data_IF_114565016541
#
_entry.id   IF_114565016541
#
_cell.length_a   1.000
_cell.length_b   1.000
_cell.length_c   1.000
_cell.angle_alpha   90.00
_cell.angle_beta   90.00
_cell.angle_gamma   90.00
#
_symmetry.space_group_name_H-M   'P 1'
#
loop_
_entity.id
_entity.type
_entity.pdbx_description
1 polymer ?
#
# COMPACT_ATOMS: atom_id res chain seq x y z
N UNK A 1 7.63 -6.12 -4.60
CA UNK A 1 7.15 -6.36 -2.90
C UNK A 1 5.34 -6.41 -2.95
N UNK A 2 4.73 -7.19 -2.59
CA UNK A 2 3.51 -6.95 -2.28
C UNK A 2 3.10 -6.21 -1.07
N UNK A 3 1.94 -5.47 -1.16
CA UNK A 3 1.60 -4.56 -0.36
C UNK A 3 0.44 -5.08 0.54
N UNK A 4 0.58 -4.85 1.47
CA UNK A 4 -0.15 -6.11 2.67
C UNK A 4 -1.85 -5.86 2.57
N UNK A 5 -1.79 -4.62 2.88
CA UNK A 5 -3.26 -4.30 2.71
C UNK A 5 -3.91 -4.68 1.31
N UNK A 6 -3.44 -4.96 0.07
CA UNK A 6 -3.73 -4.87 -1.40
C UNK A 6 -3.58 -6.57 -1.39
N UNK A 7 -3.33 -7.36 -0.74
CA UNK A 7 -3.02 -9.07 -0.09
C UNK A 7 -4.28 -9.13 0.40
N UNK A 8 -5.08 -8.50 2.03
CA UNK A 8 -5.73 -8.79 2.37
C UNK A 8 -7.06 -8.30 1.73
N UNK A 9 -7.10 -7.16 0.62
CA UNK A 9 -8.10 -6.88 0.04
C UNK A 9 -8.28 -8.42 -1.14
N UNK A 10 -7.47 -8.68 -1.77
CA UNK A 10 -7.09 -10.04 -3.04
C UNK A 10 -7.96 -11.24 -2.08
N UNK A 11 -7.39 -11.48 -1.09
CA UNK A 11 -7.16 -13.03 0.16
C UNK A 11 -8.84 -12.54 -0.03
N UNK A 12 -9.38 -11.72 0.63
CA UNK A 12 -11.32 -12.08 1.04
C UNK A 12 -11.72 -11.74 -0.18
N UNK A 13 -11.02 -11.60 -1.34
CA UNK A 13 -12.05 -11.80 -2.45
C UNK A 13 -12.93 -10.44 -3.00
N UNK A 14 -12.74 -9.17 -2.44
CA UNK A 14 -13.82 -7.88 -2.25
C UNK A 14 -12.82 -7.22 -2.90
N UNK A 15 -13.86 -5.50 -3.14
CA UNK A 15 -13.75 -4.65 -4.26
C UNK A 15 -13.11 -3.93 -2.56
N UNK A 16 -12.21 -2.87 -3.53
CA UNK A 16 -11.45 -2.03 -2.59
C UNK A 16 -12.76 -1.16 -1.80
N UNK A 17 -13.68 -0.80 -2.54
CA UNK A 17 -14.69 -0.46 -2.48
C UNK A 17 -15.90 -0.75 -1.06
N UNK A 18 -15.85 -2.04 -1.35
CA UNK A 18 -16.55 -3.04 -0.72
C UNK A 18 -15.45 -3.30 0.62
N UNK A 19 -14.56 -3.36 0.75
CA UNK A 19 -13.98 -3.45 1.72
C UNK A 19 -13.40 -1.98 2.83
N UNK A 20 -13.89 -1.23 2.40
CA UNK A 20 -13.61 0.42 2.50
C UNK A 20 -15.34 0.45 3.32
N UNK A 21 -16.46 -0.33 3.09
CA UNK A 21 -17.72 -0.77 3.45
C UNK A 21 -17.97 -1.16 4.61
N UNK A 22 -16.94 -2.76 4.42
CA UNK A 22 -17.14 -3.02 5.50
C UNK A 22 -16.46 -2.78 6.98
N UNK A 23 -15.73 -2.26 6.32
CA UNK A 23 -14.86 -1.71 7.94
C UNK A 23 -14.75 -0.08 8.21
N UNK A 24 -16.00 0.26 7.54
CA UNK A 24 -16.27 1.54 8.16
C UNK A 24 -14.92 2.74 7.96
N UNK A 25 -14.69 2.61 7.06
CA UNK A 25 -13.17 3.41 6.04
C UNK A 25 -13.75 4.32 5.02
N UNK A 26 -13.25 5.86 5.46
CA UNK A 26 -13.43 6.77 4.16
C UNK A 26 -12.37 6.07 3.02
N UNK A 27 -12.81 5.91 1.90
CA UNK A 27 -12.10 5.49 0.40
C UNK A 27 -11.18 6.29 0.63
N UNK A 28 -11.31 7.19 0.68
CA UNK A 28 -10.33 8.21 0.35
C UNK A 28 -9.08 7.59 1.53
N UNK A 29 -9.20 7.63 2.95
CA UNK A 29 -8.23 6.93 3.25
C UNK A 29 -7.60 5.58 3.26
N UNK A 30 -8.08 4.93 2.29
CA UNK A 30 -8.01 3.26 2.08
C UNK A 30 -7.10 3.47 1.11
N UNK A 31 -7.76 4.78 -0.06
CA UNK A 31 -6.58 5.05 -1.14
C UNK A 31 -5.50 5.30 -0.95
N UNK A 32 -5.29 6.79 -0.32
CA UNK A 32 -3.45 7.15 0.84
C UNK A 32 -3.14 5.51 0.94
N UNK A 33 -3.81 5.30 1.93
CA UNK A 33 -2.62 4.09 2.04
C UNK A 33 -2.70 2.81 1.27
N UNK A 34 -3.29 2.54 0.18
CA UNK A 34 -3.05 2.18 -1.26
C UNK A 34 -2.16 2.05 -1.84
N UNK A 35 -1.68 3.50 -2.16
CA UNK A 35 -1.04 4.00 -2.88
C UNK A 35 0.38 4.93 -2.03
N UNK A 36 0.21 4.26 -0.67
CA UNK A 36 1.79 4.86 -0.17
C UNK A 36 1.77 6.27 0.06
N UNK A 37 0.56 7.25 -0.06
CA UNK A 37 0.75 8.52 0.46
C UNK A 37 0.96 8.88 2.47
N UNK A 38 0.15 7.95 3.22
CA UNK A 38 0.16 7.72 4.26
C UNK A 38 1.75 7.01 4.78
N UNK A 39 2.88 7.85 5.92
CA UNK A 39 3.81 7.33 6.60
C UNK A 39 3.91 5.68 6.70
N UNK A 40 2.37 5.33 7.45
CA UNK A 40 2.33 4.30 7.84
C UNK A 40 0.81 3.64 7.57
N UNK A 41 0.84 2.56 8.23
CA UNK A 41 -1.28 2.08 7.41
C UNK A 41 -1.97 2.72 9.08
N UNK A 42 -3.11 3.46 8.55
CA UNK A 42 -3.81 4.12 9.55
C UNK A 42 -4.36 3.16 10.66
N UNK A 43 -4.45 3.17 11.54
CA UNK A 43 -5.28 2.34 12.62
C UNK A 43 -6.09 1.47 12.38
N UNK A 44 -7.31 2.32 12.01
CA UNK A 44 -8.28 1.35 11.59
C UNK A 44 -8.43 0.28 10.27
N UNK A 45 -7.19 0.61 9.55
CA UNK A 45 -7.21 -0.35 8.44
C UNK A 45 -6.12 -1.64 8.79
N UNK A 46 -5.27 -1.61 9.69
CA UNK A 46 -4.65 -2.63 10.58
C UNK A 46 -5.52 -3.10 11.52
N UNK A 47 -6.53 -2.59 12.49
CA UNK A 47 -7.50 -3.33 12.66
C UNK A 47 -8.39 -3.88 11.80
N UNK A 48 -8.75 -3.89 10.64
CA UNK A 48 -9.16 -4.80 9.33
C UNK A 48 -8.18 -5.54 8.84
N UNK A 49 -6.85 -5.33 9.25
CA UNK A 49 -6.28 -6.47 9.02
C UNK A 49 -6.07 -7.55 10.07
N UNK A 50 -6.02 -7.11 10.89
CA UNK A 50 -5.94 -7.50 12.37
C UNK A 50 -7.39 -8.97 12.39
N UNK A 51 -8.27 -8.33 12.39
CA UNK A 51 -9.81 -9.01 11.98
C UNK A 51 -9.35 -10.16 11.28
N UNK A 52 -8.32 -10.15 10.08
CA UNK A 52 -8.70 -11.34 9.33
C UNK A 52 -7.08 -11.88 9.94
N UNK A 53 -6.81 -11.78 10.63
CA UNK A 53 -5.40 -12.54 10.81
C UNK A 53 -3.78 -12.49 10.99
N UNK A 54 -4.29 -11.30 10.29
CA UNK A 54 -2.35 -10.38 10.37
C UNK A 54 -2.03 -9.81 11.46
N UNK A 55 -0.71 -10.61 12.06
CA UNK A 55 -0.10 -9.51 13.04
C UNK A 55 0.00 -7.64 12.47
N UNK A 56 -0.11 -6.96 13.74
CA UNK A 56 -0.17 -5.88 13.88
C UNK A 56 1.12 -5.40 13.36
N UNK A 57 1.70 -5.78 13.87
CA UNK A 57 3.44 -5.22 13.98
C UNK A 57 4.08 -5.80 12.45
N UNK A 58 4.27 -6.99 12.02
CA UNK A 58 4.43 -7.36 11.03
C UNK A 58 3.57 -6.67 9.54
N UNK A 59 2.66 -6.45 9.80
CA UNK A 59 1.74 -5.52 8.33
C UNK A 59 1.98 -4.26 8.47
N UNK A 60 2.53 -3.59 9.54
CA UNK A 60 3.09 -2.47 9.41
C UNK A 60 4.91 -2.37 8.82
N UNK A 61 5.68 -3.29 9.47
CA UNK A 61 6.99 -3.70 8.90
C UNK A 61 6.71 -3.91 7.37
N UNK A 62 6.00 -4.58 7.14
CA UNK A 62 6.02 -5.14 5.19
C UNK A 62 5.37 -3.56 4.73
N UNK A 63 4.47 -3.21 4.86
CA UNK A 63 4.42 -1.77 4.43
C UNK A 63 5.09 -0.88 4.68
N UNK A 64 6.37 -0.43 5.57
CA UNK A 64 7.33 0.49 5.62
C UNK A 64 8.34 0.16 4.51
N UNK A 65 8.30 -1.61 4.51
CA UNK A 65 9.68 -2.11 3.38
C UNK A 65 9.54 -1.62 2.31
N UNK A 66 7.71 -2.19 1.66
CA UNK A 66 7.16 -2.08 0.45
C UNK A 66 7.64 -0.62 -0.19
N UNK A 67 7.18 0.64 0.76
CA UNK A 67 7.06 1.78 0.71
C UNK A 67 8.53 2.41 0.41
N UNK A 68 9.56 1.63 1.09
CA UNK A 68 10.92 2.02 0.61
C UNK A 68 11.18 1.55 -0.88
N UNK A 69 10.89 0.22 -0.93
CA UNK A 69 10.97 -0.48 -2.43
C UNK A 69 10.26 0.36 -3.17
N UNK A 70 9.39 0.67 -2.66
CA UNK A 70 8.28 1.85 -4.17
C UNK A 70 9.23 3.11 -4.47
N UNK A 71 9.81 3.63 -2.98
CA UNK A 71 10.58 4.81 -3.33
C UNK A 71 11.36 5.01 -4.34
N UNK A 72 12.36 3.49 -4.21
CA UNK A 72 13.88 2.97 -5.06
C UNK A 72 13.19 2.93 -6.24
N UNK A 73 11.97 2.29 -6.41
CA UNK A 73 12.10 2.19 -8.04
C UNK A 73 11.39 3.06 -8.61
N UNK A 74 10.49 4.37 -8.21
CA UNK A 74 9.98 5.66 -8.29
C UNK A 74 11.82 6.23 -8.95
N UNK A 75 12.43 6.14 -7.92
CA UNK A 75 14.11 7.11 -8.42
C UNK A 75 14.40 6.49 -9.53
N UNK A 76 15.04 4.93 -9.16
CA UNK A 76 14.80 4.31 -10.36
C UNK A 76 14.30 4.52 -12.01
N UNK A 77 13.15 4.78 -11.80
CA UNK A 77 12.31 5.12 -13.29
C UNK A 77 12.57 6.72 -13.25
N UNK A 78 12.72 7.60 -12.46
CA UNK A 78 13.04 8.84 -12.49
C UNK A 78 14.34 9.05 -14.06
N UNK A 79 15.67 8.08 -12.94
CA UNK A 79 16.89 7.75 -13.76
C UNK A 79 17.00 7.40 -14.98
N UNK A 80 15.97 6.33 -15.25
CA UNK A 80 16.09 5.68 -16.73
C UNK A 80 15.11 6.95 -17.59
N UNK A 81 14.42 7.95 -17.28
CA UNK A 81 13.92 8.90 -17.95
C UNK A 81 14.81 9.74 -18.50
N UNK A 82 15.68 10.48 -17.38
CA UNK A 82 16.84 11.49 -17.56
C UNK A 82 17.73 10.83 -18.54
N UNK A 83 18.40 9.25 -18.59
CA UNK A 83 18.95 8.66 -19.55
C UNK A 83 19.04 8.66 -21.37
N UNK A 84 17.51 9.47 -21.40
CA UNK A 84 16.98 8.85 -23.05
C UNK A 84 16.85 9.90 -23.93
N UNK A 85 17.60 11.16 -23.08
CA UNK A 85 17.29 12.12 -24.08
C UNK A 85 19.45 12.93 -24.51
N UNK A 86 19.63 12.16 -24.88
CA UNK A 86 21.03 12.61 -25.58
C UNK A 86 21.54 11.73 -26.85
N UNK A 87 21.17 11.61 -28.06
CA UNK A 87 21.59 11.78 -28.89
C UNK A 87 21.03 12.18 -30.33
N UNK A 88 21.29 13.30 -30.39
CA UNK A 88 21.60 14.31 -31.60
C UNK A 88 22.66 14.04 -32.31
#
# INVERSE_FOLDING_TARGET
MNHPVKECISMLGVSQVSFAVLHDLSFQRLKACLYGHTPAIPPRIVNALVQHGYDEQEAQKQYQQWRKWKAEQELLAAARKEGGEDNE
#
